data_IF_818111523610
#
_entry.id   IF_818111523610
#
_cell.length_a   1.000
_cell.length_b   1.000
_cell.length_c   1.000
_cell.angle_alpha   90.00
_cell.angle_beta   90.00
_cell.angle_gamma   90.00
#
_symmetry.space_group_name_H-M   'P 1'
#
loop_
_entity.id
_entity.type
_entity.pdbx_description
1 polymer ?
#
# COMPACT_ATOMS: atom_id res chain seq x y z
N UNK A 1 27.85 2.65 9.05
CA UNK A 1 27.36 3.27 7.44
C UNK A 1 25.51 3.65 7.60
N UNK A 2 25.71 4.82 6.73
CA UNK A 2 24.15 5.12 6.78
C UNK A 2 23.39 4.08 5.74
N UNK A 3 22.23 3.63 6.60
CA UNK A 3 21.52 2.49 5.95
C UNK A 3 20.82 3.72 4.58
N UNK A 4 20.79 3.23 3.89
CA UNK A 4 20.16 3.93 2.47
C UNK A 4 18.99 3.43 2.81
N UNK A 5 17.91 4.41 3.03
CA UNK A 5 16.65 4.41 3.52
C UNK A 5 16.36 3.72 1.84
N UNK A 6 15.73 2.86 1.87
CA UNK A 6 15.27 2.38 0.16
C UNK A 6 14.07 3.49 -0.18
N UNK A 7 14.22 3.65 -1.06
CA UNK A 7 13.26 4.77 -1.84
C UNK A 7 12.09 3.79 -3.26
N UNK A 8 11.31 4.25 -2.33
CA UNK A 8 10.30 2.99 -3.52
C UNK A 8 9.16 4.26 -3.81
N UNK A 9 8.61 3.62 -5.13
CA UNK A 9 7.30 4.44 -5.95
C UNK A 9 6.22 3.74 -5.45
N UNK A 10 5.61 5.15 -5.15
CA UNK A 10 3.81 4.19 -4.22
C UNK A 10 3.08 3.22 -4.68
N UNK A 11 2.70 3.20 -5.61
CA UNK A 11 2.30 2.13 -6.92
C UNK A 11 2.43 0.57 -6.10
N UNK A 12 4.27 0.65 -6.73
CA UNK A 12 4.56 -0.74 -6.15
C UNK A 12 4.86 -0.92 -4.49
N UNK A 13 4.74 0.18 -3.80
CA UNK A 13 4.29 -0.49 -2.02
C UNK A 13 3.49 -0.91 -2.12
N UNK A 14 2.51 -0.72 -2.91
CA UNK A 14 0.83 -0.85 -2.42
C UNK A 14 0.74 -2.13 -3.16
N UNK A 15 1.50 -2.39 -4.11
CA UNK A 15 1.26 -3.79 -4.94
C UNK A 15 2.04 -4.69 -4.44
N UNK A 16 2.95 -4.32 -3.72
CA UNK A 16 4.37 -5.59 -2.45
C UNK A 16 3.86 -5.52 -1.07
N UNK A 17 3.19 -4.16 -0.63
CA UNK A 17 3.10 -4.71 0.90
C UNK A 17 1.51 -4.15 1.35
N UNK A 18 0.71 -3.70 0.04
CA UNK A 18 -0.56 -3.60 0.35
C UNK A 18 -0.62 -2.27 1.28
N UNK A 19 0.08 -1.49 1.31
CA UNK A 19 -0.15 -0.19 2.11
C UNK A 19 1.10 0.55 2.01
N UNK A 20 0.49 1.87 1.47
CA UNK A 20 1.49 3.00 1.49
C UNK A 20 2.78 3.38 2.69
N UNK A 21 2.14 2.19 4.26
CA UNK A 21 3.28 2.42 5.19
C UNK A 21 3.68 1.24 5.43
N UNK A 22 4.51 0.53 4.90
CA UNK A 22 5.45 -0.97 4.94
C UNK A 22 5.91 -0.70 6.43
N UNK A 23 5.60 -1.77 7.12
CA UNK A 23 6.82 -2.46 8.16
C UNK A 23 7.67 -3.20 7.39
N UNK A 24 8.57 -2.95 7.03
CA UNK A 24 9.76 -3.48 6.35
C UNK A 24 10.91 -4.51 7.27
N UNK A 25 10.25 -4.67 8.76
CA UNK A 25 10.83 -5.64 9.39
C UNK A 25 9.96 -6.98 9.10
N UNK A 26 8.71 -6.78 8.70
CA UNK A 26 8.44 -8.18 7.83
C UNK A 26 8.83 -8.37 6.60
N UNK A 27 9.56 -9.59 6.40
CA UNK A 27 9.93 -10.22 5.43
C UNK A 27 9.55 -10.22 4.40
N UNK A 28 8.11 -10.68 4.55
CA UNK A 28 7.20 -11.12 3.09
C UNK A 28 6.67 -10.17 2.70
N UNK A 29 6.57 -10.38 1.25
CA UNK A 29 5.92 -9.72 0.13
C UNK A 29 5.07 -10.17 -0.54
N UNK A 30 4.11 -9.57 -1.19
CA UNK A 30 2.66 -10.01 -1.61
C UNK A 30 2.99 -9.81 -3.39
N UNK A 31 3.07 -11.26 -4.00
CA UNK A 31 3.22 -11.18 -5.54
C UNK A 31 1.85 -11.52 -6.14
N UNK A 32 2.20 -10.99 -7.39
CA UNK A 32 0.88 -11.06 -8.42
C UNK A 32 0.99 -11.95 -9.19
N UNK A 33 -0.09 -13.12 -8.58
CA UNK A 33 -0.04 -14.71 -9.43
C UNK A 33 -1.06 -14.87 -10.22
N UNK A 34 -1.93 -13.93 -10.77
CA UNK A 34 -2.97 -13.71 -11.72
C UNK A 34 -2.42 -14.48 -12.58
N UNK A 35 -1.55 -14.66 -13.24
CA UNK A 35 -1.52 -15.32 -14.83
C UNK A 35 -1.45 -16.53 -14.54
N UNK A 36 -0.77 -17.09 -13.31
CA UNK A 36 -1.11 -18.52 -12.87
C UNK A 36 -1.82 -19.21 -12.79
N UNK A 37 -2.93 -18.74 -12.91
CA UNK A 37 -4.58 -19.54 -12.61
C UNK A 37 -5.33 -18.91 -13.68
N UNK A 38 -4.69 -18.27 -14.75
CA UNK A 38 -5.45 -18.58 -16.30
C UNK A 38 -5.43 -20.06 -16.84
N UNK A 39 -6.28 -20.38 -17.26
CA UNK A 39 -5.70 -21.99 -17.87
C UNK A 39 -5.55 -23.00 -17.10
N UNK A 40 -5.39 -22.56 -15.49
CA UNK A 40 -4.39 -23.57 -14.39
C UNK A 40 -5.44 -24.76 -14.16
N UNK A 41 -6.94 -24.91 -14.55
CA UNK A 41 -7.66 -26.06 -13.97
C UNK A 41 -8.12 -25.68 -12.67
N UNK A 42 -7.76 -24.81 -12.13
CA UNK A 42 -8.72 -24.48 -10.73
C UNK A 42 -9.93 -22.96 -10.99
N UNK A 43 -11.15 -23.75 -11.40
CA UNK A 43 -12.29 -23.41 -11.62
C UNK A 43 -12.79 -22.07 -11.24
N UNK A 44 -12.78 -22.06 -9.64
CA UNK A 44 -13.23 -20.71 -8.98
C UNK A 44 -12.06 -19.45 -9.31
N UNK A 45 -10.90 -19.73 -9.32
CA UNK A 45 -10.22 -18.28 -9.62
C UNK A 45 -10.28 -18.28 -10.83
N UNK A 46 -10.13 -19.10 -12.03
CA UNK A 46 -10.57 -18.70 -13.05
C UNK A 46 -11.25 -17.90 -13.60
N UNK A 47 -12.95 -18.49 -12.85
CA UNK A 47 -14.07 -17.66 -13.09
C UNK A 47 -14.22 -16.09 -12.33
N UNK A 48 -13.49 -16.18 -11.61
CA UNK A 48 -12.99 -14.74 -10.92
C UNK A 48 -12.44 -13.79 -11.46
N UNK A 49 -11.11 -14.49 -12.47
CA UNK A 49 -10.30 -13.74 -13.03
C UNK A 49 -10.93 -13.18 -14.66
N UNK A 50 -11.86 -13.67 -15.11
CA UNK A 50 -12.50 -13.68 -16.17
C UNK A 50 -13.35 -12.52 -16.02
N UNK A 51 -13.79 -11.98 -14.71
CA UNK A 51 -14.67 -11.29 -14.18
C UNK A 51 -13.69 -10.16 -13.76
N UNK A 52 -12.68 -10.02 -14.16
CA UNK A 52 -11.62 -9.01 -13.43
C UNK A 52 -10.71 -8.90 -12.53
N UNK A 53 -11.11 -10.02 -11.49
CA UNK A 53 -10.24 -10.21 -10.61
C UNK A 53 -8.90 -10.56 -10.56
N UNK A 54 -8.56 -10.06 -9.72
CA UNK A 54 -6.61 -10.64 -9.13
C UNK A 54 -6.74 -11.40 -8.03
N UNK A 55 -5.53 -12.14 -8.75
CA UNK A 55 -4.88 -13.01 -7.60
C UNK A 55 -3.68 -13.27 -6.89
N UNK A 56 -3.71 -12.31 -5.66
CA UNK A 56 -2.35 -12.16 -5.00
C UNK A 56 -1.52 -13.38 -3.98
N UNK A 57 -0.36 -13.43 -3.63
CA UNK A 57 -0.15 -14.76 -3.39
C UNK A 57 0.61 -14.12 -1.85
N UNK A 58 1.28 -14.46 -1.09
CA UNK A 58 1.82 -14.20 -0.01
C UNK A 58 2.21 -15.88 0.70
N UNK A 59 3.62 -15.39 0.19
CA UNK A 59 4.57 -16.97 0.85
C UNK A 59 4.94 -17.24 2.70
N UNK A 60 4.75 -18.31 2.71
CA UNK A 60 4.72 -18.61 4.25
C UNK A 60 6.42 -19.57 4.16
N UNK A 61 7.12 -19.05 4.51
CA UNK A 61 8.58 -19.84 4.77
C UNK A 61 8.65 -20.69 5.69
N UNK A 62 9.02 -21.68 5.27
CA UNK A 62 9.19 -22.74 6.30
C UNK A 62 8.11 -23.71 7.22
N UNK A 63 7.04 -23.37 6.37
CA UNK A 63 5.89 -23.80 6.90
C UNK A 63 4.89 -25.21 6.48
N UNK A 64 5.53 -26.02 5.68
CA UNK A 64 5.18 -27.47 5.01
C UNK A 64 4.63 -27.99 6.19
N UNK A 65 5.80 -27.94 7.24
CA UNK A 65 5.29 -29.03 8.49
C UNK A 65 4.22 -28.52 9.53
N UNK A 66 3.34 -27.49 9.48
CA UNK A 66 2.78 -26.77 9.70
C UNK A 66 1.76 -27.99 10.01
N UNK A 67 0.71 -28.22 11.15
CA UNK A 67 -0.45 -29.42 11.10
C UNK A 67 -1.42 -28.77 10.44
N UNK A 68 -2.86 -29.56 9.98
CA UNK A 68 -3.57 -28.95 8.92
C UNK A 68 -4.51 -28.15 9.94
N UNK A 69 -4.94 -27.52 10.62
CA UNK A 69 -5.16 -27.19 12.04
C UNK A 69 -4.99 -25.71 11.83
N UNK A 70 -3.54 -25.37 11.38
CA UNK A 70 -2.82 -24.32 11.50
C UNK A 70 -3.27 -23.32 10.29
N UNK A 71 -3.81 -24.15 9.06
CA UNK A 71 -4.33 -24.03 7.75
C UNK A 71 -5.41 -23.39 8.01
N UNK A 72 -6.25 -24.36 8.83
CA UNK A 72 -7.80 -24.14 8.73
C UNK A 72 -8.00 -23.43 9.69
N UNK A 73 -6.98 -22.67 10.81
CA UNK A 73 -7.28 -21.94 11.30
C UNK A 73 -7.33 -20.25 10.43
N UNK A 74 -6.12 -20.30 9.88
CA UNK A 74 -5.80 -18.86 9.11
C UNK A 74 -7.03 -18.82 7.90
N UNK A 75 -7.76 -20.14 7.58
CA UNK A 75 -8.84 -19.79 6.39
C UNK A 75 -10.48 -19.69 7.30
N UNK A 76 -10.12 -19.95 8.93
CA UNK A 76 -11.30 -19.01 9.35
C UNK A 76 -11.35 -17.97 9.96
N UNK A 77 -9.91 -17.18 10.03
CA UNK A 77 -9.81 -16.08 10.51
C UNK A 77 -10.41 -15.05 9.41
N UNK A 78 -9.63 -15.40 7.79
CA UNK A 78 -9.98 -15.46 6.51
C UNK A 78 -11.57 -14.72 6.21
N UNK A 79 -12.29 -15.90 6.71
CA UNK A 79 -13.46 -15.59 7.09
C UNK A 79 -14.48 -14.75 7.73
N UNK A 80 -13.90 -14.89 9.25
CA UNK A 80 -14.18 -13.52 10.08
C UNK A 80 -13.84 -12.17 9.90
N UNK A 81 -12.58 -11.95 8.95
CA UNK A 81 -12.70 -10.49 8.04
C UNK A 81 -13.57 -10.63 6.81
N UNK A 82 -14.24 -11.57 6.75
CA UNK A 82 -15.72 -11.32 5.56
C UNK A 82 -14.98 -11.54 3.89
N UNK A 83 -13.83 -12.61 4.07
CA UNK A 83 -13.74 -13.09 2.74
C UNK A 83 -14.32 -14.52 2.57
N UNK A 84 -14.22 -14.91 1.42
CA UNK A 84 -14.68 -16.48 1.28
C UNK A 84 -13.79 -17.25 1.73
N UNK A 85 -12.44 -17.32 1.90
CA UNK A 85 -11.86 -18.04 2.38
C UNK A 85 -10.13 -17.57 2.19
N UNK A 86 -9.25 -18.41 2.64
CA UNK A 86 -7.72 -18.28 2.17
C UNK A 86 -7.13 -19.43 1.89
N UNK A 87 -6.85 -19.52 0.38
CA UNK A 87 -6.57 -20.95 0.29
C UNK A 87 -5.41 -20.96 0.22
N UNK A 88 -4.22 -22.35 -0.37
CA UNK A 88 -3.11 -22.31 0.18
C UNK A 88 -2.72 -23.50 -1.09
N UNK A 89 -1.22 -23.86 -1.44
CA UNK A 89 -0.44 -24.55 -1.79
C UNK A 89 0.48 -24.81 -0.83
N UNK A 90 1.08 -26.22 -0.91
CA UNK A 90 2.74 -26.49 0.42
C UNK A 90 3.23 -26.67 -1.07
N UNK A 91 5.17 -26.46 -0.87
CA UNK A 91 5.92 -27.01 -1.86
C UNK A 91 6.94 -27.71 -0.58
N UNK A 92 6.56 -29.08 -0.57
CA UNK A 92 7.58 -29.98 0.32
C UNK A 92 7.87 -31.12 -0.54
N UNK A 93 9.14 -31.65 -0.71
CA UNK A 93 10.19 -32.45 -1.17
C UNK A 93 10.06 -31.99 -2.52
N UNK A 94 9.91 -30.95 -2.96
CA UNK A 94 9.71 -30.67 -4.36
C UNK A 94 8.40 -31.12 -5.16
N UNK A 95 7.15 -31.51 -4.23
CA UNK A 95 5.72 -31.84 -4.64
C UNK A 95 5.03 -30.97 -3.89
N UNK A 96 3.93 -30.36 -4.99
CA UNK A 96 3.15 -29.67 -4.93
C UNK A 96 2.07 -30.05 -3.92
N UNK A 97 1.48 -29.67 -3.12
CA UNK A 97 0.09 -30.89 -1.77
C UNK A 97 -0.51 -29.22 -1.92
N UNK A 98 -1.85 -29.52 -1.48
CA UNK A 98 -3.03 -28.96 -0.50
C UNK A 98 -4.04 -29.11 -1.28
N UNK A 99 -5.02 -27.79 -1.15
CA UNK A 99 -6.38 -27.91 -1.89
C UNK A 99 -6.98 -26.95 -3.61
N UNK A 100 -5.53 -26.41 -2.85
CA UNK A 100 -5.25 -25.67 -4.71
C UNK A 100 -4.65 -26.70 -5.53
N UNK A 101 -3.40 -26.82 -5.10
CA UNK A 101 -2.66 -27.47 -6.25
C UNK A 101 -3.25 -29.36 -7.31
N UNK A 102 -4.04 -29.79 -6.47
CA UNK A 102 -4.75 -30.69 -6.82
C UNK A 102 -6.07 -30.62 -8.11
N UNK A 103 -5.93 -29.18 -8.32
CA UNK A 103 -6.77 -29.05 -9.53
C UNK A 103 -6.05 -28.46 -10.25
N UNK A 104 -5.02 -27.94 -10.30
CA UNK A 104 -4.13 -26.86 -11.00
C UNK A 104 -2.97 -28.22 -11.87
N UNK A 105 -3.12 -27.72 -13.27
CA UNK A 105 -1.97 -28.50 -14.04
C UNK A 105 -0.35 -27.76 -13.63
N UNK A 106 0.19 -28.69 -14.06
CA UNK A 106 1.86 -29.11 -13.75
C UNK A 106 2.67 -27.59 -13.81
N UNK A 107 2.42 -27.18 -15.25
CA UNK A 107 2.79 -25.83 -15.68
C UNK A 107 2.84 -24.58 -14.82
N UNK A 108 1.45 -24.38 -14.87
CA UNK A 108 0.61 -23.43 -13.58
C UNK A 108 1.50 -23.67 -12.20
N UNK A 109 1.73 -24.60 -11.82
CA UNK A 109 2.46 -24.69 -10.61
C UNK A 109 3.61 -24.41 -10.52
N UNK A 110 4.63 -24.49 -11.43
CA UNK A 110 5.76 -24.46 -11.71
C UNK A 110 6.30 -22.54 -11.99
N UNK A 111 4.89 -22.11 -13.02
CA UNK A 111 4.88 -20.88 -12.85
C UNK A 111 4.45 -19.91 -11.20
N UNK A 112 3.53 -20.61 -10.76
CA UNK A 112 3.10 -20.48 -9.44
C UNK A 112 4.78 -20.13 -8.30
N UNK A 113 5.03 -21.44 -8.63
CA UNK A 113 6.80 -21.69 -7.97
C UNK A 113 7.59 -20.27 -7.97
N UNK A 114 7.72 -19.72 -9.09
CA UNK A 114 8.34 -18.90 -9.73
C UNK A 114 8.15 -17.59 -9.53
N UNK A 115 7.40 -17.24 -9.48
CA UNK A 115 6.58 -15.87 -9.63
C UNK A 115 6.47 -15.58 -7.92
N UNK A 116 5.92 -16.55 -7.34
CA UNK A 116 6.08 -16.49 -5.69
C UNK A 116 7.14 -16.77 -4.98
N UNK A 117 8.39 -17.08 -5.78
CA UNK A 117 9.89 -17.43 -5.05
C UNK A 117 9.00 -18.42 -3.85
N UNK A 118 8.64 -19.63 -4.32
CA UNK A 118 8.34 -20.98 -3.43
C UNK A 118 9.16 -21.53 -3.09
N UNK A 119 9.72 -21.76 -2.11
CA UNK A 119 11.25 -22.91 -2.37
C UNK A 119 10.58 -24.13 -1.19
N UNK A 120 11.15 -25.03 -1.35
CA UNK A 120 11.02 -26.21 -0.84
C UNK A 120 10.65 -25.93 0.94
N UNK A 121 10.12 -26.57 1.25
CA UNK A 121 9.08 -26.62 2.69
C UNK A 121 8.33 -25.45 3.10
N UNK A 122 8.36 -24.18 2.35
CA UNK A 122 7.17 -23.57 2.53
C UNK A 122 5.65 -23.79 1.89
N UNK A 123 5.10 -22.84 2.47
CA UNK A 123 3.63 -22.88 1.75
C UNK A 123 3.41 -21.49 1.19
N UNK A 124 1.79 -20.85 0.27
CA UNK A 124 1.72 -20.04 0.11
C UNK A 124 0.16 -20.00 -0.58
N UNK A 125 -0.03 -19.02 0.38
CA UNK A 125 -1.86 -18.72 0.85
C UNK A 125 -2.30 -17.51 -0.48
N UNK A 126 -3.54 -17.62 -0.88
CA UNK A 126 -4.12 -16.57 -2.04
C UNK A 126 -5.13 -15.48 -1.40
N UNK A 127 -4.85 -15.02 -1.82
CA UNK A 127 -6.42 -13.60 -1.81
C UNK A 127 -6.86 -13.60 -3.43
N UNK A 128 -8.00 -13.71 -3.39
CA UNK A 128 -8.63 -13.74 -4.97
C UNK A 128 -10.19 -12.49 -4.72
N UNK A 129 -9.87 -11.50 -5.52
CA UNK A 129 -10.66 -10.54 -5.19
C UNK A 129 -10.62 -8.95 -6.22
N UNK A 130 -11.79 -8.47 -6.25
CA UNK A 130 -11.11 -6.89 -6.96
C UNK A 130 -9.86 -6.45 -6.53
N UNK A 131 -9.39 -5.25 -7.37
CA UNK A 131 -8.17 -5.38 -7.43
C UNK A 131 -7.81 -4.62 -6.01
N UNK A 132 -8.38 -3.78 -5.31
CA UNK A 132 -8.27 -2.72 -4.14
C UNK A 132 -8.41 -3.58 -3.25
N UNK A 133 -9.63 -4.25 -3.43
CA UNK A 133 -10.09 -5.37 -1.50
C UNK A 133 -8.65 -6.19 -1.60
N UNK A 134 -8.78 -7.04 -2.68
CA UNK A 134 -7.09 -7.40 -2.99
C UNK A 134 -6.10 -7.33 -2.19
N UNK A 135 -5.62 -6.23 -2.92
CA UNK A 135 -4.19 -5.11 -2.26
C UNK A 135 -4.17 -5.06 -0.80
N UNK A 136 -5.76 -4.87 -0.32
CA UNK A 136 -5.76 -4.10 1.27
C UNK A 136 -5.90 -6.03 2.12
N UNK A 137 -6.74 -6.69 1.70
CA UNK A 137 -6.66 -7.79 2.27
C UNK A 137 -5.31 -8.56 2.26
N UNK A 138 -4.36 -8.81 1.06
CA UNK A 138 -3.44 -8.59 1.21
C UNK A 138 -2.52 -8.39 2.12
N UNK A 139 -2.24 -7.43 2.76
CA UNK A 139 -1.76 -6.29 3.76
C UNK A 139 -2.03 -7.17 5.21
N UNK A 140 -3.19 -7.66 5.30
CA UNK A 140 -3.66 -8.24 6.44
C UNK A 140 -3.44 -9.65 6.48
N UNK A 141 -3.27 -10.23 5.40
CA UNK A 141 -2.71 -11.41 5.43
C UNK A 141 -1.33 -11.58 5.52
N UNK A 142 -0.40 -10.65 4.71
CA UNK A 142 1.04 -10.39 4.98
C UNK A 142 1.49 -10.43 6.83
N UNK A 143 0.53 -9.40 7.43
CA UNK A 143 0.73 -9.40 8.88
C UNK A 143 0.64 -10.44 9.78
N UNK A 144 -0.62 -11.36 9.53
CA UNK A 144 -0.70 -12.55 9.73
C UNK A 144 -0.09 -13.05 10.00
N UNK A 145 0.19 -13.77 8.78
CA UNK A 145 1.20 -14.86 8.93
C UNK A 145 2.29 -14.43 9.48
N UNK A 146 2.95 -13.51 9.09
CA UNK A 146 4.19 -13.10 9.94
C UNK A 146 4.18 -13.39 11.00
N UNK A 147 3.31 -12.69 12.34
CA UNK A 147 2.53 -13.16 13.55
C UNK A 147 2.90 -14.46 13.39
N UNK A 148 2.02 -14.97 13.53
CA UNK A 148 1.70 -16.92 13.55
C UNK A 148 3.40 -17.22 13.07
N UNK A 149 4.07 -17.30 12.12
CA UNK A 149 5.43 -17.31 11.99
C UNK A 149 6.96 -16.87 12.97
N UNK A 150 6.18 -15.57 13.97
CA UNK A 150 6.83 -14.77 14.40
C UNK A 150 8.32 -14.24 14.09
N UNK A 151 8.28 -14.27 12.36
CA UNK A 151 9.11 -13.70 11.73
C UNK A 151 9.52 -12.09 11.67
N UNK A 152 8.91 -11.13 12.63
CA UNK A 152 9.16 -9.72 12.61
C UNK A 152 10.24 -9.59 13.52
N UNK A 153 11.57 -8.79 12.54
CA UNK A 153 12.33 -8.12 12.86
C UNK A 153 12.47 -7.50 14.18
N UNK A 154 13.18 -7.69 15.15
CA UNK A 154 13.15 -6.86 16.67
C UNK A 154 14.37 -6.35 17.24
N UNK A 155 13.54 -5.30 17.73
CA UNK A 155 15.03 -4.53 17.82
C UNK A 155 15.72 -3.12 16.87
N UNK A 156 14.95 -3.14 15.84
CA UNK A 156 15.45 -2.57 14.76
C UNK A 156 14.80 -1.89 14.46
N UNK A 157 15.18 -0.36 13.39
CA UNK A 157 14.58 0.92 12.62
C UNK A 157 14.68 0.76 11.18
N UNK A 158 13.68 0.34 10.48
CA UNK A 158 13.77 0.07 9.14
C UNK A 158 13.09 1.41 8.00
N UNK A 159 14.01 2.04 7.92
CA UNK A 159 13.64 3.43 6.94
C UNK A 159 12.95 3.33 5.96
N UNK A 160 11.64 3.88 5.10
CA UNK A 160 11.93 3.47 3.86
C UNK A 160 11.33 5.23 3.50
N UNK A 161 11.43 5.26 1.95
CA UNK A 161 11.04 7.20 1.47
C UNK A 161 9.74 6.59 0.72
N UNK A 162 8.46 7.26 0.92
CA UNK A 162 7.63 6.06 -0.45
C UNK A 162 7.47 7.80 -1.10
N UNK A 163 8.19 7.37 -2.48
CA UNK A 163 7.46 8.56 -3.78
C UNK A 163 6.79 8.49 -4.84
N UNK A 164 6.54 9.01 -5.47
CA UNK A 164 5.73 9.50 -6.81
C UNK A 164 4.68 8.81 -6.45
N UNK A 165 4.02 9.47 -5.72
CA UNK A 165 2.19 9.53 -5.22
C UNK A 165 1.22 10.01 -6.21
N UNK A 166 0.38 9.29 -6.81
CA UNK A 166 -0.28 9.95 -7.75
C UNK A 166 -1.09 11.63 -7.36
N UNK A 167 -1.10 12.04 -8.22
CA UNK A 167 -1.47 13.78 -7.99
C UNK A 167 -3.25 13.25 -7.70
N UNK A 168 -3.95 12.36 -8.25
CA UNK A 168 -5.52 12.31 -8.54
C UNK A 168 -5.71 11.10 -7.92
N UNK A 169 -6.90 10.63 -8.00
CA UNK A 169 -7.71 9.47 -7.76
C UNK A 169 -9.27 9.58 -7.97
N UNK A 170 -9.56 8.53 -8.54
CA UNK A 170 -11.37 8.85 -8.19
C UNK A 170 -12.36 8.68 -7.06
N UNK A 171 -12.79 9.68 -6.87
CA UNK A 171 -13.76 9.35 -5.38
C UNK A 171 -14.48 7.95 -5.74
N UNK A 172 -14.13 6.95 -4.78
CA UNK A 172 -14.88 5.99 -4.89
C UNK A 172 -16.46 5.93 -4.61
N UNK A 173 -17.69 7.13 -4.05
CA UNK A 173 -18.48 7.37 -4.28
C UNK A 173 -19.37 7.97 -5.19
N UNK A 174 -18.50 9.44 -5.54
CA UNK A 174 -19.02 10.09 -6.64
C UNK A 174 -18.46 10.12 -7.78
N UNK A 175 -17.33 8.95 -8.40
CA UNK A 175 -16.70 8.86 -9.30
C UNK A 175 -16.08 9.91 -9.73
N UNK A 176 -15.66 11.25 -9.15
CA UNK A 176 -15.19 12.22 -9.77
C UNK A 176 -13.77 12.32 -9.53
N UNK A 177 -13.21 12.70 -10.16
CA UNK A 177 -11.88 13.01 -9.53
C UNK A 177 -11.47 13.69 -8.68
N UNK A 178 -10.76 13.76 -7.77
CA UNK A 178 -9.83 14.58 -6.93
C UNK A 178 -8.50 14.08 -6.40
N UNK A 179 -8.22 15.10 -5.61
CA UNK A 179 -6.83 15.14 -5.08
C UNK A 179 -6.74 13.78 -4.29
N UNK A 180 -5.23 13.05 -4.65
CA UNK A 180 -5.20 11.71 -4.09
C UNK A 180 -4.94 12.25 -2.25
N UNK A 181 -3.89 13.14 -2.16
CA UNK A 181 -3.32 13.59 -1.07
C UNK A 181 -2.89 15.05 -1.20
N UNK A 182 -2.01 15.93 -1.14
CA UNK A 182 -2.32 16.96 -0.72
C UNK A 182 -2.20 17.96 -2.30
N UNK A 183 -2.90 18.83 -2.07
CA UNK A 183 -3.58 19.29 -3.67
C UNK A 183 -2.16 20.72 -4.18
N UNK A 184 -1.55 20.77 -2.77
CA UNK A 184 -0.68 21.63 -3.09
C UNK A 184 1.07 21.57 -3.44
N UNK A 185 0.85 19.93 -3.66
CA UNK A 185 2.46 19.25 -4.25
C UNK A 185 1.82 19.71 -6.08
N UNK A 186 3.69 20.32 -6.17
CA UNK A 186 3.99 19.76 -8.15
C UNK A 186 3.94 19.15 -8.75
N UNK A 187 2.55 19.32 -9.87
CA UNK A 187 2.72 17.88 -10.40
C UNK A 187 4.43 17.41 -10.69
N UNK A 188 4.55 16.22 -11.66
CA UNK A 188 5.34 15.87 -12.05
C UNK A 188 5.50 16.19 -13.40
N UNK A 189 6.47 17.35 -14.47
CA UNK A 189 6.35 17.55 -15.62
C UNK A 189 5.28 18.85 -15.70
N UNK A 190 4.80 19.01 -14.22
CA UNK A 190 4.20 20.92 -14.37
C UNK A 190 2.87 20.60 -15.31
N UNK A 191 2.96 22.20 -15.93
CA UNK A 191 1.68 22.49 -17.02
C UNK A 191 1.45 21.21 -17.97
N UNK A 192 2.25 20.86 -18.54
CA UNK A 192 2.53 19.92 -19.46
C UNK A 192 1.92 18.75 -19.38
N UNK A 193 2.20 18.37 -18.11
CA UNK A 193 1.69 16.82 -17.72
C UNK A 193 0.54 16.93 -17.28
N UNK A 194 -0.69 18.33 -17.12
CA UNK A 194 -1.81 18.64 -16.63
C UNK A 194 -2.18 18.89 -18.04
N UNK A 195 -2.05 19.39 -19.06
CA UNK A 195 -2.62 19.71 -20.33
C UNK A 195 -2.87 18.18 -21.09
N UNK A 196 -1.81 17.16 -20.92
CA UNK A 196 -1.71 15.89 -22.20
C UNK A 196 -1.86 14.99 -21.72
N UNK A 197 -1.95 14.42 -19.69
CA UNK A 197 -1.91 13.14 -19.19
C UNK A 197 -3.22 13.03 -18.84
N UNK A 198 -3.66 11.87 -18.79
CA UNK A 198 -4.95 11.51 -17.60
C UNK A 198 -4.20 11.76 -16.68
N UNK A 199 -5.61 12.97 -16.17
CA UNK A 199 -5.19 13.01 -14.66
C UNK A 199 -5.25 11.73 -13.82
N UNK A 200 -5.26 10.16 -13.80
CA UNK A 200 -4.68 9.64 -12.89
C UNK A 200 -3.56 8.62 -13.40
N UNK A 201 -2.71 9.43 -14.78
CA UNK A 201 -1.87 9.25 -14.42
C UNK A 201 -0.65 10.42 -13.80
N UNK A 202 -1.22 11.26 -13.56
CA UNK A 202 -0.53 12.22 -13.19
C UNK A 202 0.00 11.91 -12.04
N UNK A 203 1.64 12.10 -11.85
CA UNK A 203 1.82 11.67 -10.25
C UNK A 203 2.50 12.97 -9.64
N UNK A 204 2.99 13.44 -8.43
CA UNK A 204 3.20 14.67 -7.93
C UNK A 204 4.34 14.27 -7.28
N UNK A 205 5.17 15.48 -6.74
CA UNK A 205 6.15 15.45 -6.11
C UNK A 205 5.89 15.64 -4.92
N UNK A 206 5.45 14.36 -4.23
CA UNK A 206 5.26 14.46 -2.77
C UNK A 206 5.86 12.71 -2.20
N UNK A 207 6.27 12.89 -1.09
CA UNK A 207 7.03 11.51 -0.50
C UNK A 207 6.51 12.10 1.04
N UNK A 208 6.89 10.75 1.50
CA UNK A 208 6.71 10.46 3.19
C UNK A 208 8.28 9.40 3.32
N UNK A 209 8.32 10.16 4.57
CA UNK A 209 9.20 8.78 5.29
C UNK A 209 8.35 8.08 6.24
N UNK A 210 8.77 6.60 6.28
CA UNK A 210 7.92 5.54 6.81
C UNK A 210 9.36 5.02 7.93
N UNK A 211 8.62 4.08 8.89
CA UNK A 211 9.91 3.47 9.70
C UNK A 211 8.48 2.51 10.50
N UNK A 212 8.94 1.31 10.51
CA UNK A 212 8.32 0.19 10.90
C UNK A 212 7.30 0.63 11.04
N UNK A 213 6.40 1.06 9.83
CA UNK A 213 4.61 1.02 9.61
C UNK A 213 4.19 2.17 10.24
N UNK A 214 4.92 3.10 10.00
CA UNK A 214 4.42 4.05 10.63
C UNK A 214 5.25 5.22 10.06
N UNK A 215 4.55 6.28 9.88
CA UNK A 215 4.86 7.24 8.83
C UNK A 215 5.21 8.40 9.84
N UNK A 216 6.26 8.72 9.86
CA UNK A 216 7.19 9.60 10.96
C UNK A 216 6.63 10.96 10.08
N UNK A 217 6.83 11.71 8.69
CA UNK A 217 6.96 12.74 8.34
C UNK A 217 6.16 12.59 6.54
N UNK A 218 5.49 13.58 6.87
CA UNK A 218 5.09 13.85 5.02
C UNK A 218 5.80 15.04 4.50
N UNK A 219 5.85 14.96 3.17
CA UNK A 219 6.31 16.17 2.67
C UNK A 219 6.26 16.37 1.22
N UNK A 220 5.95 17.66 0.51
CA UNK A 220 6.33 17.78 -0.97
C UNK A 220 6.98 18.95 -1.39
N UNK A 221 7.64 19.04 -2.60
CA UNK A 221 7.98 20.00 -3.87
C UNK A 221 6.63 21.20 -3.87
N UNK A 222 6.39 22.06 -3.41
CA UNK A 222 5.14 22.72 -3.40
C UNK A 222 4.88 23.60 -4.66
N UNK A 223 3.68 23.50 -5.07
CA UNK A 223 3.60 24.04 -5.97
C UNK A 223 3.43 25.55 -5.87
N UNK A 224 4.18 26.00 -6.29
CA UNK A 224 4.79 27.89 -6.17
C UNK A 224 3.91 28.70 -7.53
N UNK A 225 4.04 28.29 -8.12
CA UNK A 225 2.91 28.98 -10.09
C UNK A 225 1.48 28.81 -9.72
N UNK A 226 0.84 29.90 -9.96
CA UNK A 226 -0.33 30.22 -9.84
C UNK A 226 -1.08 29.25 -10.97
N UNK A 227 -0.32 29.53 -12.37
CA UNK A 227 -1.01 29.01 -13.28
C UNK A 227 -1.32 27.26 -13.08
N UNK A 228 -0.74 26.98 -12.83
CA UNK A 228 -0.09 25.64 -12.63
C UNK A 228 -0.79 25.03 -11.32
N UNK A 229 -1.19 26.00 -10.59
CA UNK A 229 -2.09 25.62 -9.61
C UNK A 229 -3.88 25.57 -9.82
N UNK A 230 -3.92 26.61 -10.83
CA UNK A 230 -5.04 26.97 -10.98
C UNK A 230 -5.79 25.59 -12.04
N UNK A 231 -4.79 25.41 -12.73
CA UNK A 231 -4.85 24.13 -13.64
C UNK A 231 -5.31 22.70 -12.84
N UNK A 232 -4.36 22.80 -11.75
CA UNK A 232 -4.18 21.44 -11.47
C UNK A 232 -6.13 21.71 -10.39
N UNK A 233 -6.18 22.37 -10.01
CA UNK A 233 -7.73 22.63 -9.09
C UNK A 233 -9.24 22.38 -10.05
N UNK A 234 -8.59 22.90 -11.56
CA UNK A 234 -9.76 22.99 -12.82
C UNK A 234 -9.75 21.56 -12.58
N UNK A 235 -8.76 20.25 -13.19
CA UNK A 235 -9.31 19.40 -13.39
C UNK A 235 -10.20 18.68 -12.04
N UNK A 236 -9.61 19.20 -10.43
CA UNK A 236 -10.54 18.39 -9.95
C UNK A 236 -11.91 18.85 -9.51
N UNK A 237 -12.39 19.98 -10.21
CA UNK A 237 -13.50 20.56 -10.84
C UNK A 237 -13.62 21.86 -9.69
N UNK A 238 -12.46 22.52 -9.28
CA UNK A 238 -12.72 23.61 -8.73
C UNK A 238 -12.58 24.88 -9.93
N UNK A 239 -13.25 26.16 -9.37
CA UNK A 239 -13.31 27.08 -10.11
C UNK A 239 -12.17 27.82 -9.60
N UNK A 240 -11.43 28.60 -10.54
CA UNK A 240 -10.76 29.75 -10.24
C UNK A 240 -11.19 31.19 -9.07
N UNK A 241 -12.58 30.93 -8.92
CA UNK A 241 -13.55 32.14 -7.96
C UNK A 241 -13.23 31.26 -6.84
N UNK A 242 -13.50 29.91 -6.64
CA UNK A 242 -14.03 29.42 -5.59
C UNK A 242 -12.25 29.10 -4.74
N UNK A 243 -11.42 29.12 -5.31
CA UNK A 243 -9.83 29.15 -5.12
C UNK A 243 -9.22 30.63 -4.68
N UNK A 244 -9.96 31.56 -5.08
CA UNK A 244 -9.60 32.98 -4.93
C UNK A 244 -10.30 33.29 -3.50
N UNK A 245 -11.72 32.75 -3.30
CA UNK A 245 -11.99 32.88 -2.18
C UNK A 245 -11.57 32.01 -0.89
N UNK A 246 -11.23 30.49 -1.02
CA UNK A 246 -10.50 29.92 -0.18
C UNK A 246 -9.24 30.34 0.46
N UNK A 247 -8.36 30.34 -0.75
CA UNK A 247 -6.81 30.38 -0.53
C UNK A 247 -6.13 31.71 -1.11
N UNK A 248 -7.28 32.87 -1.41
CA UNK A 248 -7.06 34.26 -1.71
C UNK A 248 -5.51 34.80 -1.38
N UNK A 249 -5.03 34.98 -0.08
CA UNK A 249 -3.88 35.59 0.72
C UNK A 249 -2.57 34.77 -0.22
N UNK A 250 -2.60 33.40 -0.41
CA UNK A 250 -1.61 32.34 -0.88
C UNK A 250 -1.75 32.84 -2.42
N UNK A 251 -2.70 33.06 -3.21
CA UNK A 251 -3.03 32.82 -4.56
C UNK A 251 -2.21 34.44 -4.84
N UNK A 252 -2.54 35.30 -4.11
CA UNK A 252 -1.94 36.57 -3.85
C UNK A 252 -0.33 36.78 -3.92
N UNK A 253 0.05 36.16 -2.55
CA UNK A 253 1.45 36.18 -2.90
C UNK A 253 2.30 35.65 -3.59
N UNK A 254 1.42 34.80 -4.52
CA UNK A 254 2.51 33.84 -5.62
C UNK A 254 2.35 34.60 -7.50
N UNK A 255 1.62 36.06 -6.76
CA UNK A 255 1.95 37.10 -7.67
C UNK A 255 2.83 37.81 -8.19
N UNK A 256 3.70 37.68 -6.58
CA UNK A 256 4.86 38.89 -6.57
C UNK A 256 6.30 37.67 -6.77
N UNK A 257 6.10 36.40 -7.20
CA UNK A 257 6.75 35.42 -7.75
C UNK A 257 7.32 34.87 -6.43
N UNK A 258 6.61 33.47 -6.24
CA UNK A 258 7.01 32.58 -4.99
C UNK A 258 8.73 31.60 -5.21
N UNK A 259 9.48 31.49 -4.58
CA UNK A 259 10.73 30.45 -5.37
C UNK A 259 10.40 29.20 -5.12
N UNK A 260 10.85 28.42 -5.87
CA UNK A 260 10.39 27.03 -5.67
C UNK A 260 10.76 26.77 -4.39
N UNK A 261 10.17 25.97 -3.61
CA UNK A 261 10.06 25.48 -2.10
C UNK A 261 9.69 24.24 -1.81
N UNK A 262 9.86 23.39 -1.00
CA UNK A 262 9.30 22.32 -0.15
C UNK A 262 9.38 22.34 1.00
N UNK A 263 9.23 21.31 1.53
CA UNK A 263 9.25 20.87 3.10
C UNK A 263 8.55 19.62 3.24
N UNK A 264 8.92 18.91 4.94
CA UNK A 264 8.74 18.17 5.24
C UNK A 264 8.04 18.12 6.97
N UNK A 265 7.37 17.20 7.07
CA UNK A 265 6.85 17.99 8.59
C UNK A 265 6.94 16.91 9.50
N UNK A 266 7.78 16.42 10.42
CA UNK A 266 7.77 15.50 10.77
C UNK A 266 6.87 15.01 12.39
N UNK A 267 6.65 14.17 12.74
CA UNK A 267 5.53 14.47 14.01
C UNK A 267 6.37 13.51 15.05
N UNK A 268 6.61 14.29 15.80
CA UNK A 268 7.56 14.03 17.06
C UNK A 268 6.92 13.11 17.63
N UNK A 269 6.09 13.19 17.89
CA UNK A 269 5.04 12.21 19.13
C UNK A 269 5.04 11.25 18.31
N UNK A 270 5.02 10.43 17.00
CA UNK A 270 5.18 9.49 16.60
C UNK A 270 6.85 9.25 16.32
N UNK A 271 7.54 9.41 16.56
CA UNK A 271 8.96 9.45 16.58
C UNK A 271 9.60 8.81 17.93
N UNK A 272 8.79 10.14 19.03
CA UNK A 272 9.11 9.16 20.13
C UNK A 272 8.37 7.74 20.92
N UNK A 273 6.89 7.58 20.33
CA UNK A 273 6.30 6.83 20.07
C UNK A 273 7.12 5.22 19.98
N UNK A 274 7.99 5.21 18.54
CA UNK A 274 9.04 4.29 17.97
C UNK A 274 10.32 3.87 18.67
N UNK A 275 10.89 5.26 19.31
CA UNK A 275 12.17 5.03 20.08
C UNK A 275 11.51 4.70 21.67
N UNK A 276 10.23 4.87 22.40
CA UNK A 276 9.50 4.22 23.69
C UNK A 276 9.37 2.75 23.54
N UNK A 277 9.18 2.41 22.51
CA UNK A 277 8.43 0.97 22.03
C UNK A 277 6.67 1.20 22.40
N UNK A 278 6.04 2.21 22.45
CA UNK A 278 4.92 2.18 22.51
C UNK A 278 3.51 1.80 21.27
N UNK A 279 2.88 1.36 21.19
CA UNK A 279 2.11 1.08 19.85
C UNK A 279 0.77 1.79 20.20
N UNK A 280 0.74 2.82 21.13
CA UNK A 280 -0.50 4.02 21.17
C UNK A 280 0.04 5.69 21.31
N UNK A 281 -0.29 5.93 20.10
CA UNK A 281 -0.12 7.96 20.57
C UNK A 281 -0.42 8.00 21.81
N UNK A 282 -1.39 7.72 22.29
CA UNK A 282 -1.82 8.79 23.21
C UNK A 282 -0.91 8.11 24.67
N UNK A 283 -0.14 7.43 24.34
CA UNK A 283 0.80 6.96 25.46
C UNK A 283 1.99 7.61 25.47
N UNK A 284 1.87 8.64 24.55
CA UNK A 284 3.20 9.23 24.21
C UNK A 284 3.03 11.15 24.71
N UNK A 285 1.64 11.64 24.42
CA UNK A 285 1.01 12.18 24.82
C UNK A 285 0.62 12.82 25.89
N UNK A 286 1.20 13.62 26.70
CA UNK A 286 1.10 13.71 28.31
C UNK A 286 -1.09 14.54 28.86
N UNK A 287 -1.63 14.72 27.98
CA UNK A 287 -2.44 15.26 28.14
C UNK A 287 -3.43 14.85 26.53
N UNK A 288 -3.59 13.43 26.68
CA UNK A 288 -4.36 13.48 25.24
C UNK A 288 -6.43 13.57 25.07
N UNK A 289 -6.63 14.14 24.15
CA UNK A 289 -7.69 15.07 24.36
C UNK A 289 -8.83 13.86 22.93
N UNK A 290 -10.18 13.56 23.04
CA UNK A 290 -10.92 12.91 21.96
C UNK A 290 -11.39 14.08 21.04
N UNK A 291 -11.79 13.68 20.46
CA UNK A 291 -12.16 14.54 18.95
C UNK A 291 -13.10 15.98 19.20
N UNK A 292 -13.28 15.97 20.66
CA UNK A 292 -14.48 16.52 21.10
C UNK A 292 -13.54 17.68 21.76
N UNK A 293 -12.46 17.45 21.90
CA UNK A 293 -11.44 18.36 22.60
C UNK A 293 -11.61 18.61 24.21
N UNK A 294 -11.95 17.40 24.59
CA UNK A 294 -12.01 16.93 26.32
C UNK A 294 -10.71 15.98 26.67
N UNK A 295 -10.53 16.05 27.70
CA UNK A 295 -9.55 15.36 28.44
C UNK A 295 -10.41 13.67 28.68
N UNK A 296 -9.19 12.69 27.82
CA UNK A 296 -9.79 11.32 28.03
C UNK A 296 -9.21 10.39 29.56
#
# INVERSE_FOLDING_TARGET
>A
TPSSAASDVYKRQMEMYGTDKPDLRNPLIISDVTQCFKNSGFKIFESNIEKGFVVRAIKAPNSSSKPRAWFDKLNGWARDEGQKGLGYVILEDNNFKGPISNNMNEENLESLKTQSDLKNNDAVFFVCDEKVNAIKFSALVRTKICDELQILEKNIFKFCWIVDYPMYELDPITKKIDFSHNPFSMPQGGMQSLLEKDPLEILAWQFDIVCNGIELSSGAIRNHKRDIMVKAFEIAGYSEKELSSRFGSLFNAFKFGAPPHGGSAPGIDRIIMLISGEENLREIVAFPMNQQAEDL
#
